data_IF_327011202538
#
_entry.id   IF_327011202538
#
_cell.length_a   1.000
_cell.length_b   1.000
_cell.length_c   1.000
_cell.angle_alpha   90.00
_cell.angle_beta   90.00
_cell.angle_gamma   90.00
#
_symmetry.space_group_name_H-M   'P 1'
#
loop_
_entity.id
_entity.type
_entity.pdbx_description
1 polymer ?
#
# COMPACT_ATOMS: atom_id res chain seq x y z
N UNK A 1 -2.43 27.54 3.09
CA UNK A 1 -1.95 26.43 2.24
C UNK A 1 -0.81 25.08 2.96
N UNK A 2 -1.41 24.38 2.66
CA UNK A 2 -0.48 23.28 2.91
C UNK A 2 0.62 22.68 1.73
N UNK A 3 1.89 22.50 2.23
CA UNK A 3 3.17 22.16 1.78
C UNK A 3 3.29 20.55 2.51
N UNK A 4 3.51 19.70 1.43
CA UNK A 4 3.56 18.30 1.93
C UNK A 4 5.12 18.00 1.45
N UNK A 5 5.88 17.85 2.24
CA UNK A 5 7.69 17.51 1.68
C UNK A 5 8.01 16.07 2.09
N UNK A 6 7.47 14.86 1.60
CA UNK A 6 7.97 13.03 0.89
C UNK A 6 9.40 13.55 1.54
N UNK A 7 9.83 12.45 2.73
CA UNK A 7 11.52 12.41 2.80
C UNK A 7 11.89 11.23 2.07
N UNK A 8 10.59 10.50 2.27
CA UNK A 8 10.48 8.86 2.04
C UNK A 8 9.27 8.49 1.71
N UNK A 9 9.15 7.37 0.55
CA UNK A 9 7.35 7.12 0.30
C UNK A 9 6.51 6.63 1.47
N UNK A 10 7.31 6.30 2.19
CA UNK A 10 6.76 6.01 4.13
C UNK A 10 6.30 7.33 5.16
N UNK A 11 7.28 8.28 5.10
CA UNK A 11 6.62 8.96 5.68
C UNK A 11 7.10 10.44 4.76
N UNK A 12 6.04 11.01 5.27
CA UNK A 12 5.54 12.21 5.17
C UNK A 12 6.18 13.59 6.29
N UNK A 13 6.46 14.62 5.71
CA UNK A 13 6.18 15.85 7.21
C UNK A 13 5.35 16.85 6.36
N UNK A 14 4.51 16.86 7.15
CA UNK A 14 3.76 17.73 6.64
C UNK A 14 3.72 19.13 7.04
N UNK A 15 3.88 20.27 6.20
CA UNK A 15 4.29 21.70 7.01
C UNK A 15 2.90 22.39 6.88
N UNK A 16 1.90 23.31 7.84
CA UNK A 16 0.95 23.97 7.83
C UNK A 16 1.42 25.64 7.51
N UNK A 17 0.83 26.78 7.24
CA UNK A 17 1.64 28.21 7.60
C UNK A 17 -0.10 28.50 7.84
N UNK A 18 0.44 29.19 8.70
CA UNK A 18 -0.59 30.56 9.77
C UNK A 18 0.17 31.26 9.53
N UNK A 19 -0.87 32.56 9.13
CA UNK A 19 -0.66 34.32 9.27
C UNK A 19 -1.89 34.47 10.21
N UNK A 20 -1.08 35.03 11.13
CA UNK A 20 -2.01 36.11 11.59
C UNK A 20 -1.34 37.87 12.15
N UNK A 21 -2.11 38.50 11.83
CA UNK A 21 -1.48 40.15 11.22
C UNK A 21 -0.17 40.18 10.83
N UNK A 22 1.18 40.36 11.29
CA UNK A 22 2.54 40.59 10.73
C UNK A 22 3.21 39.28 11.17
N UNK A 23 2.80 38.35 11.80
CA UNK A 23 3.58 37.22 12.31
C UNK A 23 3.17 35.66 11.07
N UNK A 24 3.92 35.45 10.87
CA UNK A 24 4.17 33.76 9.90
C UNK A 24 4.65 32.69 11.18
N UNK A 25 3.84 31.90 11.31
CA UNK A 25 3.83 30.43 11.97
C UNK A 25 3.60 29.13 10.84
N UNK A 26 4.96 28.45 10.79
CA UNK A 26 4.83 27.27 10.21
C UNK A 26 5.03 26.25 11.25
N UNK A 27 4.26 25.82 10.99
CA UNK A 27 3.26 24.61 11.66
C UNK A 27 4.14 23.36 11.33
N UNK A 28 4.76 22.00 11.57
CA UNK A 28 5.00 20.43 10.67
C UNK A 28 4.72 19.68 12.10
N UNK A 29 4.43 18.71 11.21
CA UNK A 29 4.65 17.30 12.37
C UNK A 29 5.11 16.20 11.41
N UNK A 30 5.63 15.31 12.42
CA UNK A 30 5.71 13.51 11.19
C UNK A 30 5.96 12.50 12.59
N UNK A 31 5.28 11.53 11.54
CA UNK A 31 5.04 10.53 12.89
C UNK A 31 6.29 9.37 11.75
N UNK A 32 7.31 9.03 12.24
CA UNK A 32 8.83 8.21 12.65
C UNK A 32 8.57 7.20 13.22
N UNK A 33 8.27 6.84 13.89
CA UNK A 33 8.24 5.41 14.80
C UNK A 33 8.07 4.39 13.61
N UNK A 34 7.27 4.17 12.44
CA UNK A 34 7.71 3.02 11.62
C UNK A 34 8.38 3.03 10.42
N UNK A 35 9.41 4.09 10.12
CA UNK A 35 10.92 4.05 9.56
C UNK A 35 12.22 4.34 10.13
N UNK A 36 12.22 4.31 11.56
CA UNK A 36 13.06 3.88 12.33
C UNK A 36 14.17 5.48 12.98
N UNK A 37 14.73 5.35 13.61
CA UNK A 37 15.80 6.10 14.46
C UNK A 37 16.12 7.32 13.10
N UNK A 38 17.32 6.63 12.12
CA UNK A 38 17.51 7.39 11.08
C UNK A 38 16.87 8.36 10.57
N UNK A 39 15.40 7.85 9.98
CA UNK A 39 14.49 8.74 9.75
C UNK A 39 14.03 9.81 10.37
N UNK A 40 13.85 9.71 11.90
CA UNK A 40 13.72 10.66 12.48
C UNK A 40 14.77 11.67 12.82
N UNK A 41 16.08 11.48 13.41
CA UNK A 41 17.25 11.84 13.25
C UNK A 41 17.20 13.11 11.71
N UNK A 42 16.97 12.71 10.86
CA UNK A 42 16.90 13.22 9.45
C UNK A 42 15.71 14.67 9.69
N UNK A 43 14.43 13.67 10.14
CA UNK A 43 13.44 15.03 10.29
C UNK A 43 14.02 15.78 11.25
N UNK A 44 14.63 15.76 12.67
CA UNK A 44 14.97 16.76 13.51
C UNK A 44 15.89 17.57 12.57
N UNK A 45 17.50 17.13 12.19
CA UNK A 45 17.61 17.69 11.23
C UNK A 45 17.48 18.80 9.66
N UNK A 46 16.27 18.62 9.30
CA UNK A 46 15.35 19.16 8.44
C UNK A 46 14.79 20.37 9.10
N UNK A 47 14.51 20.49 10.77
CA UNK A 47 13.76 21.18 11.60
C UNK A 47 15.51 22.66 12.32
N UNK A 48 16.38 21.68 12.18
CA UNK A 48 17.27 22.35 12.48
C UNK A 48 17.86 23.35 11.15
N UNK A 49 17.74 22.95 10.00
CA UNK A 49 17.94 24.04 8.77
C UNK A 49 17.15 24.78 8.81
N UNK A 50 16.25 24.94 8.45
CA UNK A 50 14.96 25.25 8.44
C UNK A 50 14.90 26.73 9.47
N UNK A 51 15.07 26.35 11.10
CA UNK A 51 15.56 27.39 11.96
C UNK A 51 16.56 27.77 11.97
N UNK A 52 18.04 27.45 11.05
CA UNK A 52 18.75 28.32 10.53
C UNK A 52 19.12 29.27 9.17
N UNK A 53 17.77 29.00 8.47
CA UNK A 53 17.99 29.75 7.77
C UNK A 53 16.98 30.97 7.92
N UNK A 54 16.31 31.05 8.42
CA UNK A 54 15.30 31.79 8.99
C UNK A 54 15.18 32.67 9.99
N UNK A 55 16.17 32.19 11.07
CA UNK A 55 16.32 32.49 12.52
C UNK A 55 14.75 32.78 12.71
N UNK A 56 13.98 31.81 12.92
CA UNK A 56 12.90 31.30 13.55
C UNK A 56 12.97 30.64 15.24
N UNK A 57 12.15 31.48 16.00
CA UNK A 57 11.92 30.89 17.23
C UNK A 57 11.08 29.59 17.45
N UNK A 58 12.10 28.66 17.91
CA UNK A 58 11.08 27.34 17.31
C UNK A 58 10.90 26.53 18.50
N UNK A 59 9.78 26.17 18.85
CA UNK A 59 9.18 25.28 19.75
C UNK A 59 9.32 23.24 19.05
N UNK A 60 9.51 22.48 19.86
CA UNK A 60 9.57 21.19 19.02
C UNK A 60 9.21 20.18 20.16
N UNK A 61 8.12 19.59 20.00
CA UNK A 61 7.60 18.15 20.82
C UNK A 61 7.93 17.22 20.24
N UNK A 62 9.13 16.29 20.75
CA UNK A 62 9.84 15.16 20.48
C UNK A 62 9.78 14.45 21.56
N UNK A 63 8.66 13.30 21.50
CA UNK A 63 8.15 12.13 22.20
C UNK A 63 9.58 11.30 22.26
N UNK A 64 10.83 11.19 21.64
CA UNK A 64 11.83 10.53 21.71
C UNK A 64 12.98 11.25 22.78
N UNK A 65 12.66 12.31 22.52
CA UNK A 65 13.65 13.54 23.38
C UNK A 65 14.70 13.73 22.77
N UNK A 66 15.07 13.42 21.24
CA UNK A 66 16.49 13.14 20.59
C UNK A 66 16.92 14.65 20.42
N UNK A 67 15.46 15.21 20.30
CA UNK A 67 15.59 16.93 19.50
C UNK A 67 16.66 17.63 20.83
N UNK A 68 16.14 17.50 22.26
CA UNK A 68 16.98 17.94 22.87
C UNK A 68 18.24 17.46 23.30
N UNK A 69 18.44 16.13 23.44
CA UNK A 69 19.92 15.36 23.95
C UNK A 69 20.71 14.55 22.51
N UNK A 70 20.07 14.93 21.59
CA UNK A 70 20.96 14.59 20.25
C UNK A 70 21.67 13.03 21.17
N UNK A 71 21.24 12.35 21.85
CA UNK A 71 21.76 10.92 22.05
C UNK A 71 20.93 9.41 20.65
N UNK A 72 21.56 9.71 19.55
CA UNK A 72 20.61 8.64 18.58
C UNK A 72 20.66 7.00 19.21
N UNK A 73 21.65 6.58 20.06
CA UNK A 73 21.66 5.48 20.51
C UNK A 73 20.33 5.22 21.72
N UNK A 74 20.62 6.10 22.29
CA UNK A 74 19.11 6.45 23.68
C UNK A 74 17.77 6.27 22.95
N UNK A 75 18.01 7.16 21.69
CA UNK A 75 16.75 7.57 20.87
C UNK A 75 16.07 5.88 20.74
N UNK A 76 17.36 5.60 19.98
CA UNK A 76 16.99 4.28 19.24
C UNK A 76 16.83 3.20 20.16
N UNK A 77 17.49 2.59 21.25
CA UNK A 77 17.12 1.57 22.08
C UNK A 77 15.59 1.66 22.95
N UNK A 78 15.78 3.14 23.59
CA UNK A 78 14.73 3.31 24.01
C UNK A 78 13.12 3.90 24.06
N UNK A 79 13.39 4.47 22.96
CA UNK A 79 12.37 4.54 21.69
C UNK A 79 11.88 3.80 20.71
N UNK A 80 12.63 3.32 19.80
CA UNK A 80 12.12 2.54 18.45
C UNK A 80 12.60 0.62 18.59
N UNK A 81 13.16 0.44 19.80
CA UNK A 81 13.23 -1.29 19.92
C UNK A 81 12.28 -1.12 20.72
N UNK A 82 11.50 -0.51 21.87
CA UNK A 82 10.93 -0.28 22.54
C UNK A 82 9.93 -0.53 22.08
N UNK A 83 9.31 0.39 20.88
CA UNK A 83 7.99 0.58 19.71
C UNK A 83 8.00 -1.24 19.53
N UNK A 84 9.14 -1.29 18.87
CA UNK A 84 9.02 -2.86 17.94
C UNK A 84 8.84 -3.78 18.65
N UNK A 85 9.47 -4.01 19.84
CA UNK A 85 8.60 -5.11 20.62
C UNK A 85 7.40 -5.31 21.01
N UNK A 86 6.76 -4.00 21.15
CA UNK A 86 5.47 -3.95 22.01
C UNK A 86 4.54 -3.88 20.90
N UNK A 87 4.63 -3.97 19.41
CA UNK A 87 4.09 -3.75 18.31
C UNK A 87 4.05 -5.17 17.96
N UNK A 88 5.11 -6.28 17.92
CA UNK A 88 5.14 -7.91 17.19
C UNK A 88 4.60 -8.07 18.88
N UNK A 89 4.49 -8.15 20.28
CA UNK A 89 3.64 -8.75 21.14
C UNK A 89 2.00 -8.41 21.17
N UNK A 90 2.06 -7.10 20.44
CA UNK A 90 0.89 -6.78 20.47
C UNK A 90 -0.15 -7.86 19.09
N UNK A 91 0.75 -7.61 17.79
CA UNK A 91 0.77 -8.50 16.74
C UNK A 91 0.11 -9.98 17.06
N UNK A 92 0.94 -10.57 18.09
CA UNK A 92 0.82 -11.83 18.38
C UNK A 92 -0.54 -12.16 19.37
N UNK A 93 -0.86 -11.13 20.05
CA UNK A 93 -2.13 -11.08 20.73
C UNK A 93 -3.50 -11.19 19.99
N UNK A 94 -3.35 -9.91 19.10
CA UNK A 94 -4.24 -9.98 17.90
C UNK A 94 -4.51 -11.86 17.56
N UNK A 95 -3.62 -12.04 16.98
CA UNK A 95 -3.64 -13.35 16.25
C UNK A 95 -4.05 -14.51 16.79
N UNK A 96 -3.82 -14.59 18.66
CA UNK A 96 -4.89 -15.46 19.22
C UNK A 96 -6.57 -15.30 20.01
N UNK A 97 -6.22 -14.16 19.04
CA UNK A 97 -8.22 -13.28 19.42
C UNK A 97 -9.05 -13.70 18.11
N UNK A 98 -8.88 -14.50 17.06
CA UNK A 98 -9.64 -14.65 16.08
C UNK A 98 -9.48 -13.62 14.95
N UNK A 99 -8.24 -12.93 15.23
CA UNK A 99 -7.88 -11.74 13.96
C UNK A 99 -7.37 -13.14 12.95
N UNK A 100 -7.23 -13.24 11.99
CA UNK A 100 -6.87 -14.00 10.71
C UNK A 100 -5.55 -13.03 9.99
N UNK A 101 -5.51 -11.50 10.55
CA UNK A 101 -4.58 -11.05 9.66
C UNK A 101 -4.21 -9.40 10.44
N UNK A 102 -3.12 -8.76 10.64
CA UNK A 102 -2.94 -7.72 11.37
C UNK A 102 -2.03 -7.10 10.13
N UNK A 103 -2.19 -5.99 10.17
CA UNK A 103 -1.33 -4.66 9.35
C UNK A 103 -0.47 -4.00 10.38
N UNK A 104 0.59 -4.05 9.99
CA UNK A 104 1.47 -2.86 10.57
C UNK A 104 1.69 -1.41 9.55
N UNK A 105 1.66 -0.86 9.22
CA UNK A 105 1.78 0.59 8.20
C UNK A 105 1.35 0.43 7.00
N UNK A 106 0.06 -0.47 6.81
CA UNK A 106 -0.60 -0.74 5.97
C UNK A 106 -2.24 -0.52 6.25
N UNK A 107 -2.62 0.31 4.73
CA UNK A 107 -4.05 0.26 5.01
C UNK A 107 -5.23 -0.49 4.54
N UNK A 108 -5.28 -1.66 5.33
CA UNK A 108 -6.30 -2.59 4.91
C UNK A 108 -7.71 -2.04 4.92
N UNK A 109 -7.94 -1.28 4.57
CA UNK A 109 -9.11 -0.53 4.48
C UNK A 109 -9.38 -0.25 3.24
N UNK A 110 -8.49 -0.11 2.61
CA UNK A 110 -8.12 0.43 0.94
C UNK A 110 -7.92 -0.66 0.36
N UNK A 111 -7.03 -1.40 0.68
CA UNK A 111 -6.31 -2.64 -0.12
C UNK A 111 -5.70 -3.67 0.70
N UNK A 112 -6.12 -5.31 0.36
CA UNK A 112 -5.29 -6.04 0.96
C UNK A 112 -4.55 -7.58 0.33
N UNK A 113 -3.33 -7.61 0.54
CA UNK A 113 -2.83 -8.87 -0.27
C UNK A 113 -4.06 -10.31 -0.48
N UNK A 114 -4.16 -10.68 -0.83
CA UNK A 114 -4.56 -12.12 -0.56
C UNK A 114 -4.06 -13.00 0.74
N UNK A 115 -4.38 -12.87 2.20
CA UNK A 115 -4.04 -13.30 3.07
C UNK A 115 -3.78 -14.77 3.18
N UNK A 116 -2.67 -15.27 3.75
CA UNK A 116 -2.25 -16.42 4.30
C UNK A 116 -3.09 -15.93 5.88
N UNK A 117 -4.16 -17.31 6.22
CA UNK A 117 -4.52 -17.05 7.52
C UNK A 117 -2.70 -16.50 8.96
N UNK A 118 -2.94 -15.94 9.80
CA UNK A 118 -2.13 -16.15 10.69
C UNK A 118 -0.79 -14.82 10.35
N UNK A 119 -0.85 -13.90 9.63
CA UNK A 119 0.19 -13.09 9.00
C UNK A 119 -0.08 -11.84 9.61
N UNK A 120 1.21 -11.23 9.68
CA UNK A 120 1.07 -10.03 9.87
C UNK A 120 1.85 -9.38 8.48
N UNK A 121 1.07 -8.48 7.86
CA UNK A 121 1.53 -6.90 6.95
C UNK A 121 2.52 -5.78 7.18
N UNK A 122 3.59 -6.04 7.13
CA UNK A 122 4.65 -4.85 7.03
C UNK A 122 4.67 -4.19 5.88
N UNK A 123 5.71 -2.58 5.60
CA UNK A 123 6.17 -2.24 5.20
C UNK A 123 7.33 -3.13 4.28
N UNK A 124 7.62 -4.05 4.79
CA UNK A 124 8.58 -5.05 4.10
C UNK A 124 7.61 -6.69 3.73
N UNK A 125 6.47 -6.75 3.26
CA UNK A 125 5.94 -7.59 3.23
C UNK A 125 5.13 -8.24 4.33
N UNK A 126 4.72 -9.62 3.82
CA UNK A 126 3.91 -10.35 4.96
C UNK A 126 4.79 -11.25 5.91
N UNK A 127 4.55 -11.07 7.75
CA UNK A 127 5.32 -12.00 8.52
C UNK A 127 4.24 -12.42 9.31
N UNK A 128 4.81 -14.21 9.74
CA UNK A 128 4.49 -14.86 10.73
C UNK A 128 5.00 -14.21 12.31
N UNK A 129 3.98 -13.47 13.26
CA UNK A 129 4.01 -12.88 14.28
C UNK A 129 4.90 -14.05 15.12
N UNK A 130 4.50 -15.59 15.55
CA UNK A 130 5.30 -16.31 16.08
C UNK A 130 7.18 -16.50 15.82
N UNK A 131 7.18 -16.23 14.68
CA UNK A 131 8.59 -16.42 13.56
C UNK A 131 9.16 -15.36 14.44
N UNK A 132 8.71 -13.52 14.33
CA UNK A 132 9.42 -12.51 14.79
C UNK A 132 9.66 -12.56 16.48
N UNK A 133 9.15 -13.34 16.94
CA UNK A 133 8.96 -13.48 18.78
C UNK A 133 10.58 -14.31 18.67
N UNK A 134 10.43 -15.74 17.69
CA UNK A 134 11.23 -16.09 18.35
C UNK A 134 12.81 -15.56 17.44
N UNK A 135 12.58 -15.15 16.63
CA UNK A 135 13.86 -14.34 16.29
C UNK A 135 14.29 -13.20 17.37
N UNK A 136 13.81 -12.29 18.10
CA UNK A 136 13.98 -11.36 18.90
C UNK A 136 14.55 -12.44 19.80
N UNK A 137 14.63 -13.32 20.26
CA UNK A 137 14.53 -14.26 21.72
C UNK A 137 16.21 -14.65 20.96
N UNK A 138 16.47 -15.55 20.08
CA UNK A 138 17.78 -16.14 19.04
C UNK A 138 18.36 -14.63 18.83
N UNK A 139 18.30 -13.79 18.19
CA UNK A 139 19.04 -12.72 17.48
C UNK A 139 19.30 -11.76 18.10
N UNK A 140 17.93 -10.97 18.51
CA UNK A 140 17.94 -9.55 19.57
C UNK A 140 17.05 -8.77 18.97
N UNK A 141 16.62 -7.83 19.71
CA UNK A 141 15.62 -6.82 19.01
C UNK A 141 16.35 -6.25 17.79
N UNK A 142 18.03 -5.92 17.88
CA UNK A 142 18.38 -4.88 17.16
C UNK A 142 19.03 -5.40 15.72
N UNK A 143 18.79 -6.92 15.53
CA UNK A 143 18.61 -7.29 14.42
C UNK A 143 17.55 -7.23 13.60
N UNK A 144 16.42 -7.93 14.50
CA UNK A 144 15.02 -7.30 13.89
C UNK A 144 14.99 -5.92 13.32
N UNK A 145 15.29 -5.09 14.43
CA UNK A 145 15.59 -4.22 13.84
C UNK A 145 15.90 -3.25 12.78
N UNK A 146 17.00 -4.23 12.29
CA UNK A 146 17.84 -3.17 11.03
C UNK A 146 17.43 -3.88 9.91
N UNK A 147 16.11 -5.14 9.42
CA UNK A 147 15.51 -5.58 8.88
C UNK A 147 13.66 -4.93 8.99
N UNK A 148 13.62 -4.89 9.98
CA UNK A 148 11.95 -4.35 9.95
C UNK A 148 11.89 -2.59 10.14
N UNK A 149 12.48 -1.74 10.14
CA UNK A 149 12.77 -0.65 9.81
C UNK A 149 13.54 0.11 8.85
N UNK A 150 12.86 0.72 7.73
CA UNK A 150 13.51 1.18 6.46
C UNK A 150 15.25 1.66 6.90
N UNK A 151 15.07 2.94 7.64
CA UNK A 151 16.28 3.56 8.10
C UNK A 151 16.36 3.46 9.17
N UNK A 152 17.45 2.42 10.38
CA UNK A 152 17.74 2.30 11.70
C UNK A 152 19.01 2.38 12.49
N UNK A 153 20.01 2.59 11.32
CA UNK A 153 21.17 3.16 11.61
C UNK A 153 21.42 4.93 11.52
N UNK A 154 22.21 5.46 12.40
CA UNK A 154 22.49 6.72 12.23
C UNK A 154 22.93 7.52 10.74
N UNK A 155 23.23 6.96 9.96
CA UNK A 155 23.79 6.90 8.30
C UNK A 155 23.30 6.36 7.46
N UNK A 156 22.88 6.83 6.12
CA UNK A 156 22.16 5.85 5.16
C UNK A 156 23.41 4.60 4.84
N UNK A 157 23.44 3.42 5.21
CA UNK A 157 24.39 2.31 5.05
C UNK A 157 23.72 1.71 4.07
N UNK A 158 24.24 0.81 3.79
CA UNK A 158 23.63 -0.45 2.95
C UNK A 158 22.15 -1.07 3.02
N UNK A 159 22.29 -0.75 4.82
CA UNK A 159 20.98 -1.64 5.09
C UNK A 159 19.24 -0.54 4.72
N UNK A 160 19.74 0.94 4.55
CA UNK A 160 18.86 1.53 4.49
C UNK A 160 18.54 1.80 3.11
N UNK A 161 19.96 1.30 1.66
CA UNK A 161 19.09 1.73 0.16
C UNK A 161 18.51 -0.04 0.05
N UNK A 162 19.28 -1.24 0.41
CA UNK A 162 18.39 -1.99 0.55
C UNK A 162 16.64 -2.23 0.91
N UNK A 163 16.89 -1.70 2.23
CA UNK A 163 15.57 -1.75 2.99
C UNK A 163 14.06 -0.88 2.31
N UNK A 164 15.14 0.17 1.26
CA UNK A 164 14.26 0.88 1.03
C UNK A 164 13.50 0.66 -0.41
N UNK A 165 14.38 -0.07 -1.32
CA UNK A 165 14.37 -0.97 -2.33
C UNK A 165 12.94 -2.22 -1.77
N UNK A 166 13.54 -2.41 -1.00
CA UNK A 166 12.54 -3.80 -0.36
C UNK A 166 10.98 -4.15 -0.22
N UNK A 167 10.91 -2.21 0.24
CA UNK A 167 9.68 -1.81 0.72
C UNK A 167 8.77 -1.36 -0.90
N UNK A 168 9.96 -0.61 -1.67
CA UNK A 168 9.51 0.16 -3.15
C UNK A 168 8.55 -1.28 -3.90
N UNK A 169 9.46 -2.58 -3.53
CA UNK A 169 9.03 -3.84 -4.31
C UNK A 169 7.85 -4.04 -3.77
N UNK A 170 7.87 -3.78 -2.39
CA UNK A 170 6.74 -5.12 -1.85
C UNK A 170 5.29 -3.58 -2.20
N UNK A 171 5.67 -2.60 -2.02
CA UNK A 171 4.23 -1.87 -1.62
C UNK A 171 4.07 -1.09 -2.95
N UNK A 172 4.87 -0.91 -3.95
CA UNK A 172 4.70 -0.03 -5.24
C UNK A 172 4.86 -0.57 -6.64
N UNK A 173 5.63 -1.70 -6.25
CA UNK A 173 5.96 -2.38 -8.04
C UNK A 173 5.21 -3.04 -8.32
N UNK A 174 4.20 -2.95 -9.71
CA UNK A 174 3.72 -3.43 -10.16
C UNK A 174 3.61 -4.96 -10.85
N UNK A 175 5.70 -4.69 -11.59
CA UNK A 175 6.09 -6.08 -11.83
C UNK A 175 5.61 -6.16 -13.03
N UNK A 176 5.58 -5.11 -13.78
CA UNK A 176 4.89 -4.72 -15.49
C UNK A 176 6.22 -4.09 -16.27
N UNK A 177 6.50 -4.40 -17.39
CA UNK A 177 7.40 -3.73 -18.14
C UNK A 177 7.76 -2.01 -18.28
N UNK A 178 8.80 -1.63 -18.08
CA UNK A 178 8.53 -0.05 -17.82
C UNK A 178 7.60 0.48 -19.39
N UNK A 179 7.49 -0.09 -20.62
CA UNK A 179 6.86 0.28 -21.45
C UNK A 179 5.32 0.58 -21.25
N UNK A 180 4.94 -0.10 -20.11
CA UNK A 180 3.55 0.27 -20.33
C UNK A 180 3.60 1.50 -19.46
N UNK A 181 4.27 2.14 -18.63
CA UNK A 181 3.87 3.46 -17.59
C UNK A 181 5.10 4.18 -17.24
N UNK A 182 4.71 5.03 -17.36
CA UNK A 182 5.99 5.78 -16.60
C UNK A 182 6.49 5.72 -15.18
N UNK A 183 5.15 5.44 -14.37
CA UNK A 183 5.08 4.75 -13.33
C UNK A 183 6.23 3.51 -13.11
N UNK A 184 5.79 2.66 -13.83
CA UNK A 184 7.16 1.26 -13.65
C UNK A 184 7.84 1.82 -14.06
N UNK A 185 8.37 2.28 -15.12
CA UNK A 185 9.46 3.14 -15.13
C UNK A 185 10.42 3.36 -14.18
N UNK A 186 9.93 4.15 -13.73
CA UNK A 186 10.69 5.25 -12.54
C UNK A 186 10.73 4.35 -11.46
N UNK A 187 9.38 3.32 -10.70
CA UNK A 187 9.65 2.34 -9.55
C UNK A 187 10.20 1.27 -9.85
N UNK A 188 10.67 0.58 -10.83
CA UNK A 188 11.70 -0.30 -11.19
C UNK A 188 13.18 0.19 -11.38
N UNK A 189 13.29 1.55 -12.17
CA UNK A 189 14.97 1.90 -11.81
C UNK A 189 14.81 2.27 -10.62
N UNK A 190 14.15 3.05 -9.51
CA UNK A 190 14.03 3.25 -8.33
C UNK A 190 14.40 1.90 -7.51
N UNK A 191 14.48 0.64 -7.87
CA UNK A 191 14.17 -0.24 -6.75
C UNK A 191 15.78 -0.50 -7.11
N UNK A 192 15.96 -0.90 -8.45
CA UNK A 192 17.62 -1.16 -8.99
C UNK A 192 18.40 -0.49 -8.77
N UNK A 193 18.06 0.93 -8.50
CA UNK A 193 19.89 2.17 -8.54
C UNK A 193 19.70 1.57 -6.75
N UNK A 194 18.71 1.54 -5.58
CA UNK A 194 19.10 1.07 -4.49
C UNK A 194 19.14 -0.14 -4.00
N UNK A 195 19.37 -0.94 -4.88
CA UNK A 195 19.49 -2.26 -4.47
C UNK A 195 21.16 -2.44 -4.90
N UNK A 196 21.58 -1.51 -6.31
CA UNK A 196 23.45 -1.54 -7.06
C UNK A 196 24.01 -0.82 -5.61
N UNK A 197 23.26 0.72 -5.10
CA UNK A 197 23.82 1.01 -4.40
C UNK A 197 24.27 0.52 -3.02
N UNK A 198 23.23 -0.76 -2.79
CA UNK A 198 23.62 -1.33 -1.64
C UNK A 198 24.54 -2.53 -1.39
N UNK A 199 24.15 -3.10 -2.63
CA UNK A 199 25.30 -3.91 -2.94
C UNK A 199 26.92 -3.56 -3.16
N UNK A 200 27.05 -2.36 -3.52
CA UNK A 200 28.54 -1.70 -3.65
C UNK A 200 28.70 -1.25 -2.48
N UNK A 201 28.13 -1.06 -1.58
CA UNK A 201 28.38 -0.98 0.07
C UNK A 201 28.34 -1.82 0.95
N UNK A 202 28.05 -2.91 0.53
CA UNK A 202 27.98 -4.18 1.92
C UNK A 202 27.87 -5.29 0.78
N UNK A 203 29.29 -6.29 0.79
CA UNK A 203 28.58 -7.61 -0.38
C UNK A 203 28.24 -8.83 0.38
N UNK A 204 28.09 -8.40 1.71
CA UNK A 204 27.80 -9.42 2.74
C UNK A 204 26.45 -9.37 2.63
N UNK A 205 25.28 -8.26 2.42
CA UNK A 205 24.03 -8.54 2.53
C UNK A 205 23.44 -8.57 1.85
N UNK A 206 22.60 -9.40 2.45
CA UNK A 206 21.20 -10.52 1.22
C UNK A 206 20.73 -9.21 0.49
N UNK A 207 20.73 -10.44 -0.46
CA UNK A 207 19.94 -9.42 -1.47
C UNK A 207 18.85 -10.13 -2.35
N UNK A 208 17.80 -9.12 -2.90
CA UNK A 208 17.23 -10.11 -3.63
C UNK A 208 17.00 -10.35 -5.26
N UNK A 209 18.16 -11.55 -5.02
CA UNK A 209 18.83 -11.74 -6.34
C UNK A 209 17.50 -12.23 -7.47
N UNK A 210 16.38 -13.01 -7.49
CA UNK A 210 15.24 -12.68 -8.33
C UNK A 210 14.61 -11.75 -9.17
N UNK A 211 14.64 -11.27 -7.32
CA UNK A 211 13.17 -10.39 -8.03
C UNK A 211 14.29 -8.69 -8.88
N UNK A 212 15.61 -9.08 -8.55
CA UNK A 212 16.56 -7.69 -9.14
C UNK A 212 16.73 -8.18 -10.44
N UNK A 213 17.02 -9.07 -11.16
CA UNK A 213 17.12 -9.80 -12.33
C UNK A 213 15.90 -9.60 -12.91
N UNK A 214 14.44 -10.11 -12.30
CA UNK A 214 13.03 -9.67 -12.94
C UNK A 214 13.58 -8.30 -13.47
N UNK A 215 13.18 -7.50 -12.34
CA UNK A 215 13.41 -5.90 -12.46
C UNK A 215 14.12 -5.50 -14.30
N UNK A 216 15.65 -5.87 -14.03
CA UNK A 216 16.18 -5.54 -15.12
C UNK A 216 15.81 -6.20 -16.29
N UNK A 217 15.41 -7.38 -16.19
CA UNK A 217 14.28 -7.42 -17.59
C UNK A 217 13.54 -6.83 -18.20
N UNK A 218 12.38 -6.03 -17.09
CA UNK A 218 11.69 -5.15 -17.23
C UNK A 218 11.73 -3.68 -17.67
N UNK A 219 13.05 -3.56 -17.10
CA UNK A 219 13.97 -2.31 -17.92
C UNK A 219 14.50 -2.23 -18.96
N UNK A 220 14.73 -3.57 -19.23
CA UNK A 220 15.70 -3.82 -20.62
C UNK A 220 17.49 -3.53 -19.85
N UNK A 221 17.74 -3.69 -18.88
CA UNK A 221 19.35 -3.00 -18.15
C UNK A 221 19.90 -4.16 -17.71
N UNK A 222 20.81 -4.66 -18.88
CA UNK A 222 22.06 -5.74 -18.27
C UNK A 222 22.40 -5.31 -16.82
N UNK A 223 21.61 -6.37 -15.88
CA UNK A 223 22.38 -6.49 -14.37
C UNK A 223 23.85 -6.56 -14.11
N UNK A 224 24.31 -5.99 -13.09
CA UNK A 224 25.36 -6.43 -12.83
C UNK A 224 25.80 -7.79 -11.80
N UNK A 225 27.29 -7.90 -11.84
CA UNK A 225 27.22 -9.52 -11.46
C UNK A 225 26.55 -9.63 -9.82
N UNK A 226 25.64 -10.35 -9.42
CA UNK A 226 24.98 -10.39 -7.99
C UNK A 226 25.51 -11.77 -7.50
N UNK A 227 26.01 -12.86 -8.42
CA UNK A 227 25.95 -14.03 -8.05
C UNK A 227 26.92 -14.64 -6.89
N UNK A 228 27.77 -13.85 -6.53
CA UNK A 228 29.02 -13.87 -4.71
C UNK A 228 27.82 -13.42 -3.96
N UNK A 229 26.70 -12.56 -4.33
CA UNK A 229 26.26 -12.18 -2.98
C UNK A 229 25.19 -13.16 -1.99
N UNK A 230 24.90 -13.07 -0.97
CA UNK A 230 23.78 -14.12 -0.28
C UNK A 230 22.74 -13.43 -0.39
N UNK A 231 21.43 -14.88 -0.51
CA UNK A 231 19.92 -14.33 -1.25
C UNK A 231 19.02 -14.07 0.09
N UNK A 232 18.46 -13.20 -0.23
CA UNK A 232 17.45 -12.77 0.57
C UNK A 232 16.78 -13.76 0.74
N UNK A 233 16.20 -14.09 1.78
CA UNK A 233 15.41 -15.51 2.27
C UNK A 233 13.98 -14.70 2.97
N UNK A 234 12.79 -14.89 1.91
CA UNK A 234 11.48 -14.04 3.05
C UNK A 234 10.94 -14.95 3.06
N UNK A 235 10.33 -15.39 3.55
CA UNK A 235 8.92 -16.35 4.11
C UNK A 235 8.56 -16.36 3.50
N UNK A 236 7.72 -15.05 2.95
CA UNK A 236 6.96 -14.98 1.66
C UNK A 236 7.12 -14.60 0.89
N UNK A 237 6.80 -14.30 -0.77
CA UNK A 237 7.17 -13.55 -1.65
C UNK A 237 7.23 -12.10 -1.98
N UNK A 238 8.10 -11.67 -2.00
CA UNK A 238 8.01 -10.00 -2.12
C UNK A 238 7.14 -9.48 -3.29
N UNK A 239 6.78 -8.58 -2.77
CA UNK A 239 5.43 -7.79 -3.80
C UNK A 239 4.02 -8.56 -3.42
N UNK A 240 2.96 -7.77 -3.19
CA UNK A 240 1.71 -8.07 -2.98
C UNK A 240 0.96 -8.34 -4.10
N UNK A 241 1.79 -7.23 -5.15
CA UNK A 241 0.96 -7.24 -6.09
C UNK A 241 1.35 -8.35 -7.26
N UNK A 242 2.16 -9.61 -7.03
CA UNK A 242 2.32 -10.44 -7.73
C UNK A 242 0.78 -11.57 -7.29
N UNK A 243 -0.08 -11.38 -6.59
CA UNK A 243 -1.02 -11.65 -6.47
C UNK A 243 -2.26 -10.97 -6.89
N UNK A 244 -3.59 -11.37 -6.72
CA UNK A 244 -4.37 -10.91 -6.74
C UNK A 244 -4.77 -10.03 -5.03
N UNK A 245 -5.62 -8.95 -5.91
CA UNK A 245 -5.71 -7.58 -4.21
C UNK A 245 -6.90 -7.51 -3.71
N UNK A 246 -7.34 -7.82 -2.75
CA UNK A 246 -8.91 -7.40 -2.23
C UNK A 246 -8.95 -5.89 -1.71
N UNK A 247 -9.96 -5.45 -2.71
CA UNK A 247 -9.97 -3.52 -2.52
C UNK A 247 -11.35 -3.76 -1.65
N UNK A 248 -11.53 -2.33 -1.16
CA UNK A 248 -12.58 -2.13 -0.28
C UNK A 248 -13.09 -1.03 -0.90
N UNK A 249 -14.70 -1.08 -1.40
CA UNK A 249 -15.90 0.24 -1.68
C UNK A 249 -16.91 0.14 -0.62
N UNK A 250 -16.86 1.27 0.43
CA UNK A 250 -17.95 1.13 1.14
C UNK A 250 -18.06 -0.62 2.02
N UNK A 251 -18.91 -1.05 2.02
CA UNK A 251 -19.42 -2.03 2.73
C UNK A 251 -19.02 -3.58 1.33
N UNK A 252 -18.41 -3.21 0.20
CA UNK A 252 -18.34 -4.58 -0.84
C UNK A 252 -16.90 -4.47 -1.07
N UNK A 253 -16.09 -5.93 -1.05
CA UNK A 253 -14.86 -6.21 -1.11
C UNK A 253 -14.79 -6.56 -2.35
N UNK A 254 -13.85 -6.30 -2.97
CA UNK A 254 -13.53 -7.51 -4.41
C UNK A 254 -12.00 -7.46 -4.89
N UNK A 255 -11.95 -9.01 -5.69
CA UNK A 255 -10.47 -8.92 -6.18
C UNK A 255 -10.40 -8.73 -7.54
N UNK A 256 -9.14 -7.55 -7.07
CA UNK A 256 -8.19 -7.25 -8.76
C UNK A 256 -7.20 -8.07 -8.79
N UNK A 257 -6.72 -8.15 -10.25
CA UNK A 257 -5.09 -8.64 -10.39
C UNK A 257 -4.31 -7.51 -9.65
N UNK A 258 -3.32 -7.98 -8.80
CA UNK A 258 -2.21 -6.95 -8.21
C UNK A 258 -1.59 -6.03 -8.92
N UNK A 259 -1.44 -6.23 -10.30
CA UNK A 259 -1.05 -5.21 -11.36
C UNK A 259 -1.69 -4.13 -11.99
N UNK A 260 -2.81 -4.30 -11.75
CA UNK A 260 -3.49 -3.35 -12.18
C UNK A 260 -3.03 -1.93 -11.75
N UNK A 261 -3.54 -1.16 -13.02
CA UNK A 261 -3.37 0.49 -12.22
C UNK A 261 -4.54 1.48 -12.09
N UNK A 262 -4.73 2.38 -11.13
CA UNK A 262 -5.46 3.04 -10.42
C UNK A 262 -5.79 4.42 -11.14
N UNK A 263 -6.61 4.42 -11.39
CA UNK A 263 -7.04 5.95 -12.45
C UNK A 263 -8.22 6.29 -11.39
N UNK A 264 -8.36 7.56 -11.76
CA UNK A 264 -9.63 8.42 -11.39
C UNK A 264 -9.84 9.80 -12.46
N UNK A 265 -10.81 9.84 -12.89
CA UNK A 265 -11.31 11.00 -14.33
C UNK A 265 -12.36 10.87 -13.59
N UNK A 266 -12.83 12.47 -13.81
CA UNK A 266 -14.27 13.24 -13.48
C UNK A 266 -14.64 12.59 -12.30
N UNK A 267 -15.64 12.54 -12.60
CA UNK A 267 -16.40 11.58 -11.35
C UNK A 267 -16.39 9.90 -10.68
N UNK A 268 -15.73 9.46 -12.09
CA UNK A 268 -15.31 8.18 -11.78
C UNK A 268 -13.75 7.84 -11.52
N UNK A 269 -13.73 5.94 -10.97
CA UNK A 269 -12.57 5.96 -10.54
C UNK A 269 -12.29 4.29 -11.55
N UNK A 270 -11.14 4.05 -11.43
CA UNK A 270 -11.39 2.74 -11.69
C UNK A 270 -9.81 1.62 -11.96
N UNK A 271 -9.88 0.90 -12.46
CA UNK A 271 -8.62 0.16 -12.12
C UNK A 271 -8.06 -0.34 -13.99
N UNK A 272 -6.73 -0.81 -14.62
CA UNK A 272 -6.74 -1.13 -15.79
C UNK A 272 -5.85 -2.11 -15.58
N UNK A 273 -5.39 -2.92 -17.05
CA UNK A 273 -3.79 -3.83 -16.89
C UNK A 273 -2.98 -3.10 -17.66
N UNK A 274 -3.64 -2.11 -18.15
CA UNK A 274 -2.61 -1.08 -18.94
C UNK A 274 -1.88 -1.71 -20.11
N UNK A 275 -2.20 -3.31 -20.18
CA UNK A 275 -1.85 -3.49 -21.98
C UNK A 275 -2.48 -2.88 -22.88
N UNK A 276 -2.09 -2.76 -23.89
CA UNK A 276 -2.72 -2.58 -25.14
C UNK A 276 -2.89 -3.45 -25.92
N UNK A 277 -2.84 -4.77 -26.05
CA UNK A 277 -3.50 -5.89 -26.58
C UNK A 277 -4.83 -7.10 -25.91
N UNK A 278 -4.40 -6.27 -24.51
CA UNK A 278 -5.64 -7.36 -24.13
C UNK A 278 -6.01 -6.57 -22.93
N UNK A 279 -6.93 -5.02 -23.07
CA UNK A 279 -6.97 -4.75 -21.70
C UNK A 279 -8.46 -5.10 -21.03
N UNK A 280 -8.04 -4.51 -19.74
CA UNK A 280 -9.39 -5.26 -18.49
C UNK A 280 -9.56 -3.68 -17.96
N UNK A 281 -10.84 -3.31 -17.76
CA UNK A 281 -11.10 -1.77 -17.01
C UNK A 281 -12.12 -2.43 -16.38
N UNK A 282 -11.92 -2.15 -15.33
CA UNK A 282 -13.02 -1.68 -14.11
C UNK A 282 -13.37 -0.81 -13.61
N UNK A 283 -14.67 -0.08 -14.19
CA UNK A 283 -15.04 1.41 -13.72
C UNK A 283 -15.87 1.51 -12.61
N UNK A 284 -15.60 2.47 -11.44
CA UNK A 284 -17.23 2.33 -10.41
C UNK A 284 -17.24 3.58 -9.74
N UNK A 285 -18.56 3.55 -9.60
CA UNK A 285 -19.41 4.46 -8.87
C UNK A 285 -20.06 4.38 -7.66
N UNK A 286 -20.07 4.62 -6.59
CA UNK A 286 -20.67 4.69 -5.83
C UNK A 286 -21.22 5.55 -4.84
N UNK A 287 -22.71 5.33 -4.71
CA UNK A 287 -23.67 6.40 -4.19
C UNK A 287 -24.11 5.61 -2.95
N UNK A 288 -24.15 6.60 -1.81
CA UNK A 288 -25.51 6.29 -0.09
C UNK A 288 -26.62 6.40 -1.07
N UNK A 289 -27.43 5.60 -0.15
CA UNK A 289 -28.69 5.51 -0.32
C UNK A 289 -29.53 5.18 0.87
N UNK A 290 -30.64 6.46 0.82
CA UNK A 290 -31.49 6.43 2.02
C UNK A 290 -32.21 4.90 2.32
N UNK A 291 -32.65 4.51 3.50
CA UNK A 291 -32.73 3.02 4.24
C UNK A 291 -34.06 2.77 3.37
N UNK A 292 -34.94 3.77 2.86
CA UNK A 292 -36.06 3.20 2.06
C UNK A 292 -36.16 2.70 0.71
N UNK A 293 -35.56 2.78 0.42
CA UNK A 293 -35.12 2.83 -1.47
C UNK A 293 -33.85 1.63 -2.12
N UNK A 294 -34.38 0.61 -1.10
CA UNK A 294 -33.75 -0.92 -1.27
C UNK A 294 -34.37 -1.71 -2.67
N UNK A 295 -35.11 -0.87 -3.39
CA UNK A 295 -35.92 -2.10 -4.43
C UNK A 295 -35.91 -1.35 -5.57
N UNK A 296 -35.13 -0.52 -5.71
CA UNK A 296 -34.83 0.21 -6.85
C UNK A 296 -33.31 -0.31 -7.94
N UNK A 297 -33.20 -1.63 -7.97
CA UNK A 297 -32.81 -2.23 -9.22
C UNK A 297 -33.81 -2.22 -10.68
N UNK A 298 -33.72 -1.02 -11.31
CA UNK A 298 -34.81 -1.10 -12.38
C UNK A 298 -34.57 -2.25 -12.99
N UNK A 299 -35.89 -3.23 -13.50
CA UNK A 299 -35.39 -3.75 -14.77
C UNK A 299 -35.16 -3.17 -15.79
N UNK A 300 -33.48 -3.55 -16.36
CA UNK A 300 -33.33 -2.61 -17.16
C UNK A 300 -33.30 -3.76 -18.56
N UNK A 301 -33.28 -2.72 -19.89
CA UNK A 301 -33.66 -3.54 -21.24
C UNK A 301 -32.71 -4.11 -21.22
N UNK A 302 -31.53 -4.60 -20.72
CA UNK A 302 -30.27 -4.96 -21.19
C UNK A 302 -30.26 -6.65 -20.54
N UNK A 303 -29.54 -7.45 -21.18
CA UNK A 303 -29.70 -8.83 -20.67
C UNK A 303 -29.50 -9.17 -19.56
N UNK A 304 -29.88 -9.89 -18.60
CA UNK A 304 -29.34 -10.36 -17.43
C UNK A 304 -28.32 -11.84 -17.72
N UNK A 305 -27.52 -11.46 -17.16
CA UNK A 305 -26.67 -12.23 -17.81
C UNK A 305 -26.75 -13.34 -15.92
N UNK A 306 -26.38 -13.22 -14.61
CA UNK A 306 -26.36 -13.45 -13.46
C UNK A 306 -27.00 -12.62 -12.05
N UNK A 307 -27.06 -13.08 -11.32
CA UNK A 307 -28.13 -12.70 -9.85
C UNK A 307 -27.20 -13.44 -8.41
N UNK A 308 -26.90 -13.10 -7.68
CA UNK A 308 -25.86 -13.19 -7.12
C UNK A 308 -26.20 -12.79 -5.71
N UNK A 309 -26.63 -13.15 -4.26
CA UNK A 309 -27.37 -12.81 -3.43
C UNK A 309 -26.44 -12.64 -2.15
N UNK A 310 -26.42 -11.75 -1.31
CA UNK A 310 -25.68 -11.55 -0.12
C UNK A 310 -25.96 -11.35 0.81
N UNK A 311 -25.54 -11.71 2.45
CA UNK A 311 -26.43 -12.05 3.41
C UNK A 311 -27.16 -9.82 3.70
N UNK A 312 -26.79 -9.47 3.56
CA UNK A 312 -27.66 -8.13 3.00
C UNK A 312 -27.07 -6.93 2.01
N UNK A 313 -27.88 -8.23 0.88
CA UNK A 313 -28.24 -7.01 -0.61
C UNK A 313 -27.74 -8.11 -1.68
N UNK A 314 -27.69 -7.60 -2.99
CA UNK A 314 -27.75 -8.39 -4.21
C UNK A 314 -27.04 -7.55 -5.35
N UNK A 315 -26.93 -8.69 -5.72
CA UNK A 315 -25.57 -8.12 -7.27
C UNK A 315 -26.54 -8.92 -8.90
N UNK A 316 -26.68 -8.25 -9.20
CA UNK A 316 -26.97 -8.28 -10.99
C UNK A 316 -25.57 -7.74 -11.79
N UNK A 317 -25.56 -8.46 -12.45
CA UNK A 317 -24.58 -8.56 -13.91
C UNK A 317 -25.41 -8.46 -15.01
N UNK A 318 -25.19 -7.59 -15.97
CA UNK A 318 -25.92 -7.02 -17.46
C UNK A 318 -24.77 -7.20 -18.57
N UNK A 319 -25.04 -8.25 -19.91
CA UNK A 319 -24.47 -7.83 -20.81
C UNK A 319 -25.04 -6.75 -21.68
N UNK A 320 -23.83 -5.71 -21.37
CA UNK A 320 -24.21 -4.37 -22.31
C UNK A 320 -24.08 -4.39 -23.83
N UNK A 321 -23.23 -5.36 -23.90
CA UNK A 321 -22.59 -5.65 -25.42
C UNK A 321 -21.49 -4.60 -25.85
N UNK A 322 -21.29 -4.85 -27.09
CA UNK A 322 -20.17 -4.18 -27.65
C UNK A 322 -20.53 -2.97 -28.86
N UNK A 323 -19.96 -2.12 -28.85
CA UNK A 323 -20.36 -0.82 -30.36
C UNK A 323 -19.89 -1.78 -31.39
N UNK A 324 -20.55 -1.17 -32.69
CA UNK A 324 -20.42 -1.89 -33.95
C UNK A 324 -18.60 -1.57 -34.26
N UNK A 325 -18.08 -0.73 -34.21
CA UNK A 325 -16.90 -0.22 -34.51
C UNK A 325 -15.64 -0.55 -33.37
N UNK A 326 -16.03 -0.70 -32.52
CA UNK A 326 -14.79 -1.14 -31.48
C UNK A 326 -15.01 -3.07 -30.91
N UNK A 327 -14.10 -3.42 -30.80
CA UNK A 327 -13.63 -4.15 -30.13
C UNK A 327 -13.51 -4.42 -28.30
N UNK A 328 -14.24 -3.56 -28.08
CA UNK A 328 -14.76 -3.17 -26.62
C UNK A 328 -16.14 -3.74 -26.36
N UNK A 329 -16.37 -4.72 -25.51
CA UNK A 329 -17.43 -5.46 -24.78
C UNK A 329 -17.32 -5.13 -23.30
N UNK A 330 -18.45 -4.57 -23.07
CA UNK A 330 -19.35 -4.07 -21.69
C UNK A 330 -19.94 -4.83 -20.69
N UNK A 331 -19.66 -5.24 -20.01
CA UNK A 331 -20.79 -6.00 -18.70
C UNK A 331 -20.67 -4.92 -17.61
N UNK A 332 -21.93 -5.22 -16.83
CA UNK A 332 -22.20 -3.99 -15.94
C UNK A 332 -23.06 -5.09 -14.59
N UNK A 333 -22.08 -4.95 -13.40
CA UNK A 333 -22.84 -4.88 -12.12
C UNK A 333 -23.08 -3.93 -11.54
N UNK A 334 -24.59 -4.31 -11.47
CA UNK A 334 -25.25 -3.44 -10.01
C UNK A 334 -25.69 -4.15 -8.82
N UNK A 335 -24.94 -3.05 -8.09
CA UNK A 335 -24.88 -3.71 -6.45
C UNK A 335 -26.01 -3.13 -5.18
N UNK A 336 -26.63 -3.51 -5.02
CA UNK A 336 -27.42 -2.87 -4.19
C UNK A 336 -27.01 -3.66 -2.30
N UNK A 337 -26.87 -3.10 -1.77
CA UNK A 337 -27.01 -3.57 0.15
C UNK A 337 -27.32 -2.18 0.83
N UNK A 338 -27.34 -2.66 1.90
CA UNK A 338 -28.62 -2.00 3.12
C UNK A 338 -28.07 -0.26 3.24
N UNK A 339 -27.59 0.50 2.37
CA UNK A 339 -26.90 1.68 2.65
C UNK A 339 -26.82 2.16 1.01
N UNK A 340 -26.05 1.69 0.66
CA UNK A 340 -24.97 1.71 -0.83
C UNK A 340 -25.66 1.20 -2.24
N UNK A 341 -25.49 2.27 -2.94
CA UNK A 341 -25.48 1.45 -4.30
C UNK A 341 -24.18 1.29 -5.13
N UNK A 342 -23.90 0.54 -6.00
CA UNK A 342 -22.40 0.78 -6.63
C UNK A 342 -22.80 -0.15 -7.68
N UNK A 343 -22.32 0.54 -9.08
CA UNK A 343 -21.99 0.07 -10.25
C UNK A 343 -20.95 0.05 -10.40
N UNK A 344 -20.17 -0.80 -10.66
CA UNK A 344 -19.11 -1.49 -11.54
C UNK A 344 -19.18 -1.83 -12.91
N UNK A 345 -18.87 -1.12 -13.73
CA UNK A 345 -18.69 -1.54 -15.23
C UNK A 345 -17.19 -1.82 -15.83
N UNK A 346 -17.38 -2.93 -16.40
CA UNK A 346 -16.13 -4.13 -16.68
C UNK A 346 -15.84 -4.20 -18.00
N UNK A 347 -14.94 -3.39 -18.74
CA UNK A 347 -15.00 -3.15 -19.93
C UNK A 347 -13.68 -4.57 -20.22
N UNK A 348 -13.41 -5.20 -21.61
CA UNK A 348 -12.71 -5.52 -22.47
C UNK A 348 -12.62 -6.39 -23.67
N UNK A 349 -11.75 -6.78 -24.13
CA UNK A 349 -11.47 -6.75 -25.70
C UNK A 349 -12.39 -8.28 -25.85
N UNK A 350 -13.45 -7.80 -26.89
CA UNK A 350 -14.42 -9.35 -27.00
C UNK A 350 -14.95 -9.67 -26.19
N UNK A 351 -15.98 -10.24 -26.31
CA UNK A 351 -17.38 -11.16 -25.78
C UNK A 351 -17.18 -12.25 -24.84
N UNK A 352 -16.26 -12.89 -25.17
CA UNK A 352 -15.83 -14.19 -24.84
C UNK A 352 -14.92 -13.71 -23.04
N UNK A 353 -14.06 -12.99 -23.67
CA UNK A 353 -12.97 -12.14 -22.31
C UNK A 353 -13.92 -11.73 -21.77
N UNK A 354 -14.70 -10.61 -21.59
CA UNK A 354 -15.84 -9.73 -20.72
C UNK A 354 -16.65 -10.51 -19.68
N UNK A 355 -16.97 -11.78 -20.74
CA UNK A 355 -18.12 -12.58 -19.62
C UNK A 355 -17.38 -13.40 -18.81
N UNK A 356 -16.24 -13.73 -19.06
CA UNK A 356 -14.80 -15.05 -18.74
C UNK A 356 -14.46 -14.09 -17.35
N UNK A 357 -13.85 -12.63 -17.39
CA UNK A 357 -13.65 -11.86 -16.52
C UNK A 357 -14.55 -11.07 -15.35
N UNK A 358 -16.11 -10.72 -16.04
CA UNK A 358 -16.91 -10.42 -15.13
C UNK A 358 -17.98 -11.90 -14.43
N UNK A 359 -17.55 -12.72 -14.63
CA UNK A 359 -18.11 -14.00 -13.69
C UNK A 359 -16.99 -14.02 -12.53
N UNK A 360 -15.62 -14.40 -12.86
CA UNK A 360 -14.42 -14.15 -11.86
C UNK A 360 -14.68 -12.82 -10.81
N UNK A 361 -14.83 -11.94 -11.35
CA UNK A 361 -14.99 -10.44 -10.91
C UNK A 361 -16.34 -10.82 -9.74
N UNK A 362 -17.43 -11.33 -10.07
CA UNK A 362 -18.53 -11.54 -9.28
C UNK A 362 -17.83 -13.34 -8.23
N UNK A 363 -17.72 -13.64 -8.80
CA UNK A 363 -17.46 -14.88 -7.87
C UNK A 363 -16.51 -14.24 -6.46
N UNK A 364 -15.75 -13.49 -6.80
CA UNK A 364 -14.93 -12.81 -5.41
C UNK A 364 -15.50 -11.69 -5.17
N UNK A 365 -16.64 -11.36 -5.81
CA UNK A 365 -17.18 -9.71 -4.81
C UNK A 365 -18.04 -10.47 -3.83
N UNK A 366 -17.55 -9.59 -2.45
CA UNK A 366 -18.35 -9.81 -1.25
C UNK A 366 -18.73 -8.43 -0.63
N UNK A 367 -19.98 -9.14 0.36
CA UNK A 367 -20.46 -8.04 1.15
C UNK A 367 -20.59 -7.90 2.79
N UNK A 368 -19.74 -7.28 3.09
CA UNK A 368 -19.85 -7.11 4.40
C UNK A 368 -20.93 -6.40 4.86
N UNK A 369 -21.51 -6.56 6.46
CA UNK A 369 -22.24 -5.97 7.22
C UNK A 369 -21.65 -4.71 7.90
N UNK A 370 -22.24 -3.46 7.71
CA UNK A 370 -21.62 -1.98 8.18
C UNK A 370 -21.58 -1.83 9.48
N UNK A 371 -20.51 -2.09 10.24
CA UNK A 371 -20.32 -1.75 11.52
C UNK A 371 -20.54 -0.32 12.14
N UNK A 372 -20.85 -0.25 13.06
CA UNK A 372 -21.76 1.28 13.93
C UNK A 372 -20.45 1.95 14.15
N UNK A 373 -19.63 1.84 14.01
CA UNK A 373 -18.18 2.29 14.21
C UNK A 373 -17.71 3.06 12.65
N UNK A 374 -18.00 2.08 11.35
CA UNK A 374 -17.47 2.95 10.32
C UNK A 374 -18.69 4.02 10.06
N UNK A 375 -19.75 4.04 10.34
CA UNK A 375 -20.84 5.03 10.34
C UNK A 375 -20.22 6.40 11.06
N UNK A 376 -19.68 6.33 12.00
CA UNK A 376 -18.79 7.67 13.02
C UNK A 376 -17.83 8.25 11.73
N UNK A 377 -16.87 7.31 10.99
CA UNK A 377 -15.77 7.53 10.26
C UNK A 377 -16.71 8.85 9.17
N UNK A 378 -17.73 8.06 8.54
CA UNK A 378 -18.63 8.69 7.17
C UNK A 378 -18.96 10.03 7.59
N UNK A 379 -19.07 10.15 8.63
CA UNK A 379 -19.73 11.57 9.29
C UNK A 379 -18.25 12.83 9.32
N UNK A 380 -17.19 12.40 9.34
CA UNK A 380 -16.25 13.13 9.34
C UNK A 380 -15.12 13.63 8.45
N UNK A 381 -15.82 13.21 7.14
CA UNK A 381 -15.39 13.38 6.13
C UNK A 381 -16.53 14.31 5.09
#
# INVERSE_FOLDING_TARGET
>A
DYSELSVCRLGNIFFNYEQEEDDIAVIGDCQTNLLGAGFHKAAIDIVDELVELRDFSTEVEDDTEYYEHRDFERMRSEHFYRWLNAIVELCRERMKENCSMSAICWDCNKYMPRGIEGTVVSPFGRICPEHLVERIKDEGIERLASEFFMWNNEERDALFYRNTALSALWEDCYFMPSARSEEDMEINSFIIENLEKAAAMDTSLAFPKEDYLLLCRLVEKEPVDVSALPDFISEFPIGYRKDKVTYTLGNLKFDLPGNYLYFEEDDSRGYYDGEDENWHVVRMLAYSMPDDEADYLEDDENVLIEEKFFENGKCRLYDLGGEEDSDEYVCQCQIITEHQFTLFTLSCEGKDEAMGFSADFIDHLTATKTNKHDKLLQQIE
#
